data_IF_791138462849
#
_entry.id   IF_791138462849
#
_cell.length_a   1.000
_cell.length_b   1.000
_cell.length_c   1.000
_cell.angle_alpha   90.00
_cell.angle_beta   90.00
_cell.angle_gamma   90.00
#
_symmetry.space_group_name_H-M   'P 1'
#
loop_
_entity.id
_entity.type
_entity.pdbx_description
1 polymer ?
#
# COMPACT_ATOMS: atom_id res chain seq x y z
N UNK A 1 4.45 -8.31 24.01
CA UNK A 1 3.93 -8.45 22.89
C UNK A 1 3.46 -7.56 22.54
N UNK A 2 3.62 -7.22 21.05
CA UNK A 2 3.71 -6.31 20.03
C UNK A 2 2.48 -5.95 19.64
N UNK A 3 1.50 -4.98 19.81
CA UNK A 3 0.25 -4.51 19.36
C UNK A 3 0.23 -4.04 17.75
N UNK A 4 -1.02 -3.65 17.29
CA UNK A 4 -0.94 -3.34 15.92
C UNK A 4 -0.48 -2.05 16.20
N UNK A 5 -0.64 -1.10 16.48
CA UNK A 5 -0.37 -0.05 16.62
C UNK A 5 1.13 0.39 16.54
N UNK A 6 1.67 -0.78 17.26
CA UNK A 6 3.32 -0.64 17.43
C UNK A 6 3.83 -0.71 15.79
N UNK A 7 2.88 -1.86 15.11
CA UNK A 7 3.33 -1.80 13.71
C UNK A 7 2.90 -1.25 13.03
N UNK A 8 2.02 -0.27 12.92
CA UNK A 8 1.58 0.65 12.03
C UNK A 8 2.42 1.89 12.29
N UNK A 9 2.55 2.28 13.94
CA UNK A 9 4.07 3.18 13.52
C UNK A 9 5.38 3.18 13.17
N UNK A 10 5.79 1.33 13.05
CA UNK A 10 7.12 1.41 12.42
C UNK A 10 6.86 1.20 11.17
N UNK A 11 5.74 0.88 10.57
CA UNK A 11 5.46 0.79 9.45
C UNK A 11 5.73 2.28 8.62
N UNK A 12 4.69 3.06 9.43
CA UNK A 12 5.01 4.93 9.10
C UNK A 12 6.38 5.67 9.29
N UNK A 13 7.16 5.02 10.33
CA UNK A 13 8.14 5.65 10.65
C UNK A 13 9.79 4.59 10.01
N UNK A 14 8.82 3.93 8.78
CA UNK A 14 10.34 3.07 8.04
C UNK A 14 11.31 4.42 7.34
N UNK A 15 12.66 3.87 7.71
CA UNK A 15 14.50 4.29 7.30
C UNK A 15 14.03 4.24 5.73
N UNK A 16 13.78 5.19 5.08
CA UNK A 16 13.93 5.45 3.71
C UNK A 16 15.20 6.31 3.28
N UNK A 17 15.25 6.24 2.00
CA UNK A 17 16.56 6.79 1.47
C UNK A 17 15.93 8.37 1.20
N UNK A 18 16.60 9.59 1.28
CA UNK A 18 15.88 11.00 1.08
C UNK A 18 17.19 11.68 0.47
N UNK A 19 16.92 12.15 -0.54
CA UNK A 19 17.66 12.76 -0.82
C UNK A 19 16.85 14.67 -1.09
N UNK A 20 17.12 15.38 -1.02
CA UNK A 20 16.56 16.93 -1.57
C UNK A 20 15.98 17.12 -3.02
N UNK A 21 16.80 16.81 -3.72
CA UNK A 21 16.47 16.96 -5.28
C UNK A 21 15.42 15.55 -5.91
N UNK A 22 15.31 14.53 -5.18
CA UNK A 22 14.67 13.35 -5.89
C UNK A 22 13.92 12.80 -4.37
N UNK A 23 13.30 13.55 -3.48
CA UNK A 23 12.55 13.02 -2.22
C UNK A 23 13.05 11.70 -2.03
N UNK A 24 12.00 11.03 -1.10
CA UNK A 24 12.05 9.69 -0.48
C UNK A 24 12.00 8.54 -1.56
N UNK A 25 12.99 7.84 -1.06
CA UNK A 25 12.80 6.41 -2.17
C UNK A 25 11.77 5.65 -1.40
N UNK A 26 11.10 5.41 -2.34
CA UNK A 26 9.81 4.71 -1.76
C UNK A 26 9.75 2.68 -1.94
N UNK A 27 10.68 2.47 -2.11
CA UNK A 27 11.31 1.27 -2.33
C UNK A 27 10.65 0.21 -1.11
N UNK A 28 10.69 0.36 0.55
CA UNK A 28 10.44 0.13 1.32
C UNK A 28 9.05 -0.13 1.44
N UNK A 29 8.25 1.05 1.43
CA UNK A 29 6.64 1.08 1.84
C UNK A 29 6.26 0.25 0.33
N UNK A 30 6.41 0.39 -0.88
CA UNK A 30 6.11 -0.12 -2.38
C UNK A 30 6.16 -2.25 -2.21
N UNK A 31 7.43 -2.27 -1.31
CA UNK A 31 7.57 -3.64 -1.35
C UNK A 31 6.79 -4.71 -0.11
N UNK A 32 6.37 -3.43 1.21
CA UNK A 32 5.63 -4.43 2.14
C UNK A 32 3.57 -3.89 1.20
N UNK A 33 3.85 -2.87 0.52
CA UNK A 33 2.19 -2.72 0.05
C UNK A 33 2.05 -4.36 -0.84
N UNK A 34 3.27 -4.56 -1.06
CA UNK A 34 3.06 -5.63 -2.58
C UNK A 34 2.62 -7.31 -1.81
N UNK A 35 3.49 -7.25 -0.58
CA UNK A 35 3.71 -8.35 0.43
C UNK A 35 2.16 -8.31 1.17
N UNK A 36 1.71 -7.71 1.61
CA UNK A 36 0.14 -7.57 1.96
C UNK A 36 -1.12 -7.88 0.57
N UNK A 37 -0.56 -7.19 -0.21
CA UNK A 37 -1.61 -7.59 -1.38
C UNK A 37 -1.72 -8.87 -1.79
N UNK A 38 -0.45 -9.72 -1.85
CA UNK A 38 -0.74 -10.74 -1.93
C UNK A 38 -0.57 -12.03 -0.76
N UNK A 39 -0.80 -11.67 1.13
CA UNK A 39 -1.74 -12.42 1.76
C UNK A 39 -2.69 -12.26 1.32
N UNK A 40 -3.56 -11.05 0.98
CA UNK A 40 -4.93 -10.81 1.31
C UNK A 40 -5.34 -11.18 -0.09
N UNK A 41 -4.65 -11.94 -1.30
CA UNK A 41 -5.32 -12.71 -2.43
C UNK A 41 -4.77 -14.49 -1.51
N UNK A 42 -4.19 -14.66 -1.13
CA UNK A 42 -4.06 -15.88 -0.54
C UNK A 42 -3.08 -16.36 -1.62
N UNK A 43 -2.38 -15.96 -1.72
CA UNK A 43 -0.80 -16.20 -2.57
C UNK A 43 0.30 -16.82 -1.63
N UNK A 44 0.28 -16.06 -0.87
CA UNK A 44 1.28 -16.21 0.34
C UNK A 44 0.59 -16.38 1.50
N UNK A 45 0.64 -17.80 1.90
CA UNK A 45 -0.40 -18.11 3.16
C UNK A 45 0.28 -18.84 4.59
N UNK A 46 1.92 -18.52 4.73
CA UNK A 46 2.84 -19.21 5.41
C UNK A 46 3.53 -17.70 5.64
N UNK A 47 3.89 -17.70 6.77
CA UNK A 47 5.19 -17.28 7.25
C UNK A 47 6.55 -16.94 6.97
N UNK A 48 6.80 -17.45 5.15
CA UNK A 48 7.46 -17.88 4.05
C UNK A 48 7.27 -17.22 2.79
N UNK A 49 8.12 -15.86 2.37
CA UNK A 49 7.94 -15.14 1.37
C UNK A 49 9.30 -15.08 0.48
N UNK A 50 9.03 -16.12 -0.21
CA UNK A 50 10.23 -15.87 -1.59
C UNK A 50 10.14 -14.90 -2.23
N UNK A 51 11.87 -15.05 -2.72
CA UNK A 51 11.43 -14.19 -4.05
C UNK A 51 10.90 -14.84 -5.69
N UNK A 52 9.53 -14.87 -5.59
CA UNK A 52 9.13 -15.05 -6.56
C UNK A 52 8.35 -14.50 -7.57
N UNK A 53 8.17 -14.61 -8.44
CA UNK A 53 7.57 -14.42 -9.91
C UNK A 53 6.89 -13.38 -9.71
N UNK A 54 5.38 -14.17 -8.67
CA UNK A 54 4.30 -13.21 -8.50
C UNK A 54 4.70 -12.06 -7.02
N UNK A 55 5.52 -11.90 -6.37
CA UNK A 55 6.06 -10.95 -5.57
C UNK A 55 6.83 -9.82 -6.71
N UNK A 56 7.54 -10.20 -7.74
CA UNK A 56 8.59 -9.39 -8.70
C UNK A 56 7.59 -8.72 -9.14
N UNK A 57 6.23 -8.95 -10.02
CA UNK A 57 5.39 -8.37 -10.86
C UNK A 57 4.39 -7.91 -10.28
N UNK A 58 3.80 -8.15 -8.92
CA UNK A 58 3.05 -7.47 -8.02
C UNK A 58 4.12 -5.88 -7.86
N UNK A 59 5.27 -5.97 -7.02
CA UNK A 59 6.16 -5.28 -7.12
C UNK A 59 6.71 -4.06 -7.83
N UNK A 60 6.46 -4.44 -9.18
CA UNK A 60 6.73 -3.56 -10.46
C UNK A 60 5.52 -3.14 -11.03
N UNK A 61 4.28 -3.83 -10.83
CA UNK A 61 2.93 -3.00 -11.04
C UNK A 61 2.86 -1.55 -9.88
N UNK A 62 3.12 -2.24 -8.79
CA UNK A 62 3.25 -0.54 -7.57
C UNK A 62 3.95 -0.06 -7.87
N UNK A 63 4.94 -0.31 -8.32
CA UNK A 63 6.29 0.39 -8.68
C UNK A 63 5.77 1.61 -9.73
N UNK A 64 5.41 1.48 -10.81
CA UNK A 64 5.32 1.54 -12.22
C UNK A 64 4.29 2.47 -11.89
N UNK A 65 3.01 2.49 -11.05
CA UNK A 65 1.67 3.26 -10.65
C UNK A 65 2.30 4.64 -9.86
N UNK A 66 2.98 4.27 -8.60
CA UNK A 66 3.10 4.79 -7.26
C UNK A 66 4.77 5.24 -7.17
N UNK A 67 5.51 4.71 -7.93
CA UNK A 67 7.02 4.36 -7.46
C UNK A 67 7.50 6.21 -8.05
N UNK A 68 8.58 6.51 -7.59
CA UNK A 68 9.06 7.31 -7.75
C UNK A 68 9.68 7.80 -9.24
N UNK A 69 9.60 8.14 -10.32
CA UNK A 69 10.42 8.55 -11.14
C UNK A 69 11.73 8.81 -11.65
N UNK A 70 12.37 9.58 -10.17
CA UNK A 70 13.79 9.92 -10.19
C UNK A 70 14.75 8.40 -9.95
N UNK A 71 14.01 7.10 -9.16
CA UNK A 71 14.47 6.52 -9.14
C UNK A 71 14.37 4.90 -10.03
N UNK A 72 15.76 4.50 -10.05
CA UNK A 72 15.12 2.79 -10.87
C UNK A 72 14.26 2.17 -10.05
N UNK A 73 13.27 1.15 -10.36
CA UNK A 73 12.79 0.20 -9.92
C UNK A 73 13.71 -1.27 -9.40
N UNK A 74 13.53 -1.71 -8.32
CA UNK A 74 14.46 -3.00 -7.96
C UNK A 74 13.80 -3.47 -6.57
N UNK A 75 13.15 -4.62 -6.85
CA UNK A 75 12.67 -5.25 -5.38
C UNK A 75 14.08 -5.56 -4.18
N UNK A 76 15.69 -6.13 -5.10
CA UNK A 76 16.39 -6.44 -4.56
C UNK A 76 17.08 -5.52 -3.22
N UNK A 77 17.04 -4.28 -3.56
CA UNK A 77 16.98 -3.02 -2.66
C UNK A 77 16.45 -3.02 -1.43
N UNK A 78 14.84 -3.15 -1.44
CA UNK A 78 13.93 -3.18 -0.07
C UNK A 78 14.30 -4.68 0.56
N UNK A 79 14.10 -5.37 -0.18
CA UNK A 79 14.32 -7.02 0.09
C UNK A 79 15.35 -7.53 1.16
N UNK A 80 16.38 -6.75 0.88
CA UNK A 80 17.66 -6.70 1.79
C UNK A 80 17.39 -5.87 3.05
N UNK A 81 17.15 -4.59 2.89
CA UNK A 81 17.21 -3.39 3.60
C UNK A 81 15.93 -3.14 4.45
N UNK A 82 14.87 -3.88 4.29
CA UNK A 82 14.00 -3.92 5.15
C UNK A 82 14.39 -4.94 6.73
N UNK A 83 15.14 -5.72 6.48
CA UNK A 83 16.06 -6.14 7.90
C UNK A 83 16.09 -5.42 8.97
N UNK A 84 16.79 -4.43 8.76
CA UNK A 84 17.07 -3.12 9.32
C UNK A 84 15.66 -2.29 10.38
N UNK A 85 14.34 -2.78 9.46
CA UNK A 85 13.11 -2.20 10.52
C UNK A 85 12.86 -3.22 12.01
N UNK A 86 13.61 -4.03 11.94
CA UNK A 86 13.40 -5.03 13.07
C UNK A 86 12.21 -5.92 12.88
N UNK A 87 11.30 -6.07 12.21
CA UNK A 87 10.14 -7.02 11.78
C UNK A 87 10.79 -7.90 10.84
N UNK A 88 11.46 -7.71 9.78
CA UNK A 88 11.43 -8.57 8.27
C UNK A 88 12.83 -9.33 8.49
N UNK A 89 12.96 -10.34 8.45
CA UNK A 89 14.72 -11.20 8.83
C UNK A 89 14.42 -12.00 7.55
N UNK A 90 15.72 -12.18 6.96
CA UNK A 90 16.14 -12.86 5.87
C UNK A 90 16.46 -14.82 6.26
N UNK A 91 16.04 -15.72 6.00
CA UNK A 91 16.56 -16.78 5.88
C UNK A 91 17.02 -16.87 4.18
N UNK A 92 18.34 -17.52 4.45
CA UNK A 92 20.08 -17.50 3.52
C UNK A 92 19.50 -18.73 3.12
N UNK A 93 20.08 -19.36 1.93
CA UNK A 93 20.32 -20.68 1.51
C UNK A 93 21.74 -20.91 1.70
N UNK A 94 22.02 -22.48 2.06
CA UNK A 94 23.16 -23.08 2.91
C UNK A 94 24.57 -22.79 1.99
N UNK A 95 24.66 -22.84 0.77
CA UNK A 95 25.68 -22.26 -0.06
C UNK A 95 26.00 -20.52 0.01
N UNK A 96 25.21 -19.58 0.77
CA UNK A 96 25.07 -18.26 0.78
C UNK A 96 26.56 -17.91 1.34
N UNK A 97 27.10 -16.99 0.36
CA UNK A 97 28.55 -16.57 1.08
C UNK A 97 29.22 -15.54 1.84
N UNK A 98 28.00 -15.31 2.41
CA UNK A 98 27.74 -14.03 3.25
C UNK A 98 28.17 -12.34 2.10
N UNK A 99 28.26 -12.76 0.77
CA UNK A 99 28.30 -11.40 0.23
C UNK A 99 26.52 -10.26 -0.17
N UNK A 100 27.01 -9.24 0.00
CA UNK A 100 25.55 -9.01 -0.33
C UNK A 100 25.23 -8.95 -1.54
N UNK A 101 23.65 -9.42 -1.88
CA UNK A 101 23.19 -9.45 -3.73
C UNK A 101 23.25 -8.09 -4.22
N UNK A 102 23.64 -7.65 -5.46
CA UNK A 102 23.56 -6.44 -5.69
C UNK A 102 22.50 -6.48 -6.90
N UNK A 103 21.64 -7.81 -7.57
CA UNK A 103 21.37 -7.99 -8.66
C UNK A 103 19.79 -8.81 -7.70
N UNK A 104 18.49 -9.03 -8.33
CA UNK A 104 17.84 -9.83 -8.65
C UNK A 104 18.69 -11.35 -8.80
N UNK A 105 18.69 -11.63 -9.36
CA UNK A 105 19.83 -13.00 -9.67
C UNK A 105 20.22 -13.34 -8.72
N UNK A 106 20.97 -12.91 -8.24
CA UNK A 106 21.81 -12.99 -6.73
C UNK A 106 21.52 -12.69 -5.47
N UNK A 107 19.94 -12.09 -5.47
CA UNK A 107 18.89 -12.34 -4.48
C UNK A 107 17.88 -13.53 -4.27
N UNK A 108 17.92 -14.10 -5.83
CA UNK A 108 17.42 -15.53 -5.41
C UNK A 108 18.14 -16.42 -5.51
N UNK A 109 19.31 -16.48 -5.70
CA UNK A 109 20.44 -17.15 -4.93
C UNK A 109 20.75 -17.33 -3.80
N UNK A 110 20.94 -16.11 -2.81
CA UNK A 110 21.22 -16.02 -1.52
C UNK A 110 20.04 -16.20 -0.71
N UNK A 111 18.90 -15.95 -0.77
CA UNK A 111 17.71 -15.75 -0.28
C UNK A 111 16.94 -16.82 -0.02
N UNK A 112 16.55 -17.74 0.68
CA UNK A 112 15.82 -18.69 1.01
C UNK A 112 14.40 -18.45 0.48
N UNK A 113 14.28 -17.69 1.66
CA UNK A 113 13.02 -16.57 1.84
C UNK A 113 12.91 -15.44 2.73
N UNK A 114 12.12 -14.22 3.02
CA UNK A 114 11.76 -13.64 3.60
C UNK A 114 10.87 -13.69 4.61
N UNK A 115 10.66 -13.89 6.53
CA UNK A 115 9.35 -13.90 6.87
C UNK A 115 9.58 -12.28 8.14
N UNK A 116 8.24 -12.03 8.48
CA UNK A 116 7.82 -11.27 9.39
C UNK A 116 8.15 -11.66 11.17
N UNK A 117 7.78 -11.03 12.23
CA UNK A 117 7.48 -11.09 13.16
C UNK A 117 6.10 -12.22 13.02
N UNK A 118 6.48 -13.17 14.27
CA UNK A 118 4.98 -13.85 13.80
C UNK A 118 3.97 -13.28 14.29
N UNK A 119 3.77 -12.36 15.33
CA UNK A 119 2.45 -11.21 15.84
C UNK A 119 1.77 -10.44 14.40
N UNK A 120 2.77 -9.68 13.74
CA UNK A 120 2.97 -9.03 12.27
C UNK A 120 2.57 -10.01 11.76
N UNK A 121 2.87 -11.41 11.18
CA UNK A 121 2.28 -11.98 9.85
C UNK A 121 0.49 -12.33 10.58
N UNK A 122 0.47 -12.86 11.82
CA UNK A 122 -0.77 -12.85 12.22
C UNK A 122 -1.84 -11.87 11.92
N UNK A 123 -1.58 -10.27 12.36
CA UNK A 123 -1.96 -9.59 12.16
C UNK A 123 -2.47 -8.80 10.28
N UNK A 124 -1.41 -9.85 9.81
CA UNK A 124 -1.73 -9.81 7.87
C UNK A 124 -2.81 -10.39 7.57
N UNK A 125 -3.23 -11.43 8.22
CA UNK A 125 -4.34 -12.72 7.95
C UNK A 125 -5.55 -11.91 8.61
N UNK A 126 -5.62 -10.95 9.18
CA UNK A 126 -7.21 -10.24 9.31
C UNK A 126 -7.35 -8.70 8.16
N UNK A 127 -8.19 -8.89 7.75
CA UNK A 127 -8.59 -7.43 6.73
C UNK A 127 -8.81 -5.92 7.60
N UNK A 128 -9.32 -6.47 8.86
CA UNK A 128 -9.16 -4.79 9.16
C UNK A 128 -7.88 -3.94 10.01
N UNK A 129 -7.11 -5.28 10.29
CA UNK A 129 -5.26 -5.12 10.77
C UNK A 129 -4.82 -5.10 9.68
N UNK A 130 -5.09 -4.95 8.37
CA UNK A 130 -4.14 -5.33 7.27
C UNK A 130 -4.87 -3.95 6.46
N UNK A 131 -6.08 -3.10 6.98
CA UNK A 131 -6.48 -1.62 6.35
C UNK A 131 -5.70 -0.87 7.25
N UNK A 132 -5.20 -1.00 8.48
CA UNK A 132 -4.62 -0.13 9.47
C UNK A 132 -3.20 -0.23 9.20
N UNK A 133 -2.61 -1.27 8.83
CA UNK A 133 -0.82 -1.21 8.13
C UNK A 133 -1.16 -0.55 6.71
N UNK A 134 -1.36 -0.64 5.83
CA UNK A 134 -1.68 -0.08 4.40
C UNK A 134 -1.91 1.36 4.90
N UNK A 135 -2.96 2.14 5.88
CA UNK A 135 -3.00 3.28 5.93
C UNK A 135 -2.28 3.68 6.16
N UNK A 136 -1.40 3.39 7.29
CA UNK A 136 -0.07 3.59 8.02
C UNK A 136 1.04 4.03 6.79
N UNK A 137 1.23 3.53 5.95
CA UNK A 137 2.12 3.68 4.93
C UNK A 137 1.76 4.31 3.70
N UNK A 138 0.61 4.28 3.58
CA UNK A 138 0.08 5.25 2.18
C UNK A 138 -0.18 6.75 3.01
N UNK A 139 -0.35 6.86 4.26
CA UNK A 139 -0.28 8.29 4.67
C UNK A 139 0.79 8.46 4.92
N UNK A 140 2.16 7.98 5.46
CA UNK A 140 3.44 8.38 5.68
C UNK A 140 4.00 8.77 4.27
N UNK A 141 4.20 8.19 3.37
CA UNK A 141 4.56 7.92 2.19
C UNK A 141 4.30 8.39 0.77
N UNK A 142 2.92 8.82 0.83
CA UNK A 142 2.20 8.40 -0.32
C UNK A 142 1.09 10.34 -0.44
N UNK A 143 0.90 10.20 0.85
CA UNK A 143 -0.44 11.24 1.15
C UNK A 143 -0.22 12.66 -0.33
N UNK A 144 0.92 12.93 0.05
CA UNK A 144 1.56 14.26 -0.74
C UNK A 144 0.89 14.64 -2.57
N UNK A 145 0.13 12.93 -2.72
CA UNK A 145 -0.81 12.80 -3.81
C UNK A 145 -1.66 12.02 -3.73
N UNK A 146 -2.46 13.03 -4.42
CA UNK A 146 -4.01 12.09 -4.16
C UNK A 146 -3.93 11.24 -5.29
N UNK A 147 -3.26 11.31 -6.20
CA UNK A 147 -3.30 10.12 -7.81
C UNK A 147 -2.61 8.67 -7.17
N UNK A 148 -1.95 9.11 -6.45
CA UNK A 148 -1.19 8.00 -5.89
C UNK A 148 -1.98 6.76 -4.59
N UNK A 149 -2.73 8.04 -3.94
CA UNK A 149 -3.79 6.87 -2.87
C UNK A 149 -4.43 6.40 -3.67
N UNK A 150 -5.27 7.05 -4.98
CA UNK A 150 -6.43 6.50 -5.67
C UNK A 150 -6.01 5.33 -6.82
N UNK A 151 -4.77 5.04 -6.76
CA UNK A 151 -4.20 3.99 -7.98
C UNK A 151 -3.91 2.88 -6.75
N UNK A 152 -2.87 2.93 -5.31
CA UNK A 152 -3.27 2.19 -4.20
C UNK A 152 -4.08 1.46 -4.13
N UNK A 153 -5.41 2.37 -3.59
CA UNK A 153 -7.22 1.73 -3.77
C UNK A 153 -7.35 0.90 -5.20
N UNK A 154 -7.00 1.18 -5.95
CA UNK A 154 -7.37 0.40 -7.35
C UNK A 154 -6.39 -0.65 -7.58
N UNK A 155 -5.52 -0.76 -7.19
CA UNK A 155 -4.50 -1.81 -7.71
C UNK A 155 -4.93 -2.93 -5.98
N UNK A 156 -4.70 -2.39 -4.74
CA UNK A 156 -4.65 -3.42 -3.55
C UNK A 156 -5.63 -4.27 -3.27
N UNK A 157 -5.82 -5.58 -3.23
CA UNK A 157 -7.08 -6.46 -3.24
C UNK A 157 -7.94 -6.40 -2.05
N UNK A 158 -6.91 -5.86 -0.82
CA UNK A 158 -7.66 -5.30 0.52
C UNK A 158 -9.00 -4.33 0.02
N UNK A 159 -8.36 -3.54 -0.88
CA UNK A 159 -9.43 -2.26 -1.21
C UNK A 159 -10.67 -2.57 -2.05
N UNK A 160 -10.37 -3.46 -3.04
CA UNK A 160 -11.03 -3.80 -4.08
C UNK A 160 -12.32 -4.69 -3.45
N UNK A 161 -12.26 -5.35 -2.55
CA UNK A 161 -13.57 -6.05 -1.42
C UNK A 161 -14.27 -4.60 -0.72
N UNK A 162 -13.98 -3.58 -0.62
CA UNK A 162 -14.33 -2.54 0.22
C UNK A 162 -15.54 -2.05 -0.60
N UNK A 163 -15.61 -2.04 -2.14
CA UNK A 163 -16.86 -1.53 -2.88
C UNK A 163 -18.20 -2.01 -2.40
N UNK A 164 -17.93 -3.05 -1.95
CA UNK A 164 -19.10 -3.59 -1.40
C UNK A 164 -20.31 -3.19 0.68
N UNK A 165 -18.88 -2.96 0.98
CA UNK A 165 -18.97 -2.44 2.34
C UNK A 165 -19.58 -0.93 2.48
N UNK A 166 -19.15 -0.05 1.17
CA UNK A 166 -19.37 1.42 1.17
C UNK A 166 -20.77 1.53 1.46
N UNK A 167 -21.81 0.24 0.56
CA UNK A 167 -23.09 0.79 1.03
C UNK A 167 -23.68 0.28 2.49
N UNK A 168 -22.99 -0.62 2.68
CA UNK A 168 -23.67 -0.90 4.55
C UNK A 168 -23.53 -0.02 4.98
N UNK A 169 -21.83 1.04 5.05
CA UNK A 169 -21.87 2.19 5.78
C UNK A 169 -22.24 3.34 5.42
N UNK A 170 -22.90 3.99 4.30
CA UNK A 170 -24.21 4.73 4.26
C UNK A 170 -25.21 4.45 4.57
N UNK A 171 -25.51 3.04 4.49
CA UNK A 171 -26.59 2.71 5.38
C UNK A 171 -26.63 2.84 7.23
N UNK A 172 -25.43 2.58 7.73
CA UNK A 172 -25.57 2.28 9.09
C UNK A 172 -25.00 3.31 10.03
N UNK A 173 -24.37 4.80 9.38
CA UNK A 173 -24.18 5.85 9.93
C UNK A 173 -23.12 6.05 11.34
N UNK A 174 -22.53 4.44 11.50
CA UNK A 174 -21.95 4.48 12.83
C UNK A 174 -20.21 4.54 13.09
N UNK A 175 -19.89 5.79 13.53
CA UNK A 175 -18.37 6.13 13.24
C UNK A 175 -17.81 6.07 14.92
N UNK A 176 -17.63 4.87 15.27
CA UNK A 176 -16.38 5.40 16.84
C UNK A 176 -15.45 6.35 16.65
N UNK A 177 -15.05 7.62 16.93
CA UNK A 177 -14.23 8.26 16.63
C UNK A 177 -12.73 8.31 18.23
N UNK A 178 -11.83 8.02 17.37
CA UNK A 178 -10.55 8.63 18.03
C UNK A 178 -10.12 9.46 17.47
N UNK A 179 -9.84 10.87 18.17
CA UNK A 179 -9.11 12.18 16.71
C UNK A 179 -8.12 12.13 16.09
N UNK A 180 -7.17 11.36 16.60
CA UNK A 180 -5.71 11.32 15.89
C UNK A 180 -5.72 10.71 14.44
N UNK A 181 -6.49 9.80 14.72
CA UNK A 181 -7.07 8.88 13.64
C UNK A 181 -8.13 9.24 12.50
N UNK A 182 -9.06 10.24 13.14
CA UNK A 182 -9.98 10.99 11.93
C UNK A 182 -9.66 11.60 11.23
N UNK A 183 -8.27 12.72 11.39
CA UNK A 183 -7.41 13.26 10.09
C UNK A 183 -7.01 12.40 9.06
N UNK A 184 -6.03 11.18 9.46
CA UNK A 184 -5.62 10.52 8.92
C UNK A 184 -6.37 9.42 8.03
N UNK A 185 -7.80 8.78 8.72
CA UNK A 185 -8.96 8.25 7.65
C UNK A 185 -9.70 9.22 7.00
N UNK A 186 -10.32 10.58 7.18
CA UNK A 186 -10.40 11.49 6.58
C UNK A 186 -9.51 11.60 5.15
N UNK A 187 -8.94 11.75 4.94
CA UNK A 187 -7.78 11.64 3.45
C UNK A 187 -7.83 10.40 2.54
N UNK A 188 -7.51 9.03 2.94
CA UNK A 188 -8.24 8.00 2.47
C UNK A 188 -9.48 8.15 2.33
N UNK A 189 -10.67 8.18 2.97
CA UNK A 189 -12.22 8.32 2.84
C UNK A 189 -12.13 9.04 1.85
N UNK A 190 -11.65 10.68 1.79
CA UNK A 190 -12.14 11.67 0.76
C UNK A 190 -11.70 10.70 -0.51
N UNK A 191 -10.78 10.05 -1.22
CA UNK A 191 -10.02 9.93 -1.92
C UNK A 191 -11.32 8.11 -2.12
N UNK A 192 -11.62 7.65 -1.65
CA UNK A 192 -13.02 6.36 -1.59
C UNK A 192 -14.49 7.65 -1.92
N UNK A 193 -14.58 8.72 -1.32
CA UNK A 193 -15.95 9.15 -1.45
C UNK A 193 -15.96 9.48 -3.12
N UNK A 194 -14.73 10.24 -3.40
CA UNK A 194 -14.15 10.92 -4.67
C UNK A 194 -14.56 9.62 -5.69
N UNK A 195 -14.01 8.79 -5.91
CA UNK A 195 -14.29 7.52 -6.34
C UNK A 195 -15.50 6.86 -6.16
N UNK A 196 -16.12 6.91 -5.58
CA UNK A 196 -17.65 6.30 -5.65
C UNK A 196 -18.34 6.93 -5.88
N UNK A 197 -18.75 8.46 -5.72
CA UNK A 197 -19.50 9.47 -6.32
C UNK A 197 -19.01 9.26 -7.72
N UNK A 198 -18.17 9.38 -8.61
CA UNK A 198 -17.43 9.70 -9.92
C UNK A 198 -18.41 8.34 -10.26
N UNK A 199 -18.23 7.24 -9.83
CA UNK A 199 -18.49 5.80 -10.37
C UNK A 199 -20.19 5.72 -10.39
N UNK A 200 -20.60 5.92 -9.38
CA UNK A 200 -22.37 6.28 -9.13
C UNK A 200 -23.33 7.33 -10.06
N UNK A 201 -22.19 8.21 -10.75
CA UNK A 201 -23.05 9.53 -11.35
C UNK A 201 -21.83 8.69 -12.64
N UNK A 202 -21.46 7.57 -13.46
CA UNK A 202 -20.64 7.44 -14.83
C UNK A 202 -19.83 8.33 -15.37
N UNK A 203 -18.74 8.77 -13.94
CA UNK A 203 -17.81 9.77 -15.01
C UNK A 203 -18.87 10.99 -15.24
N UNK A 204 -19.91 11.28 -15.02
CA UNK A 204 -20.55 12.35 -15.69
C UNK A 204 -20.92 13.30 -14.34
N UNK A 205 -20.91 14.73 -14.91
CA UNK A 205 -21.51 15.95 -14.04
C UNK A 205 -22.70 15.52 -13.74
N UNK A 206 -22.70 15.78 -12.63
CA UNK A 206 -24.39 15.69 -11.72
C UNK A 206 -25.26 16.51 -11.86
N UNK A 207 -24.55 17.97 -12.47
CA UNK A 207 -25.47 18.67 -12.87
C UNK A 207 -25.86 18.73 -14.00
N UNK A 208 -24.79 19.02 -15.58
CA UNK A 208 -24.88 19.33 -16.56
C UNK A 208 -25.10 17.80 -17.66
N UNK A 209 -25.18 17.02 -16.66
CA UNK A 209 -24.81 15.45 -17.34
C UNK A 209 -23.61 14.70 -18.43
N UNK A 210 -22.54 15.80 -18.76
CA UNK A 210 -21.36 16.00 -19.53
C UNK A 210 -20.56 14.70 -19.16
N UNK A 211 -20.03 13.99 -19.96
CA UNK A 211 -18.96 12.82 -19.53
C UNK A 211 -17.67 13.73 -20.40
N UNK A 212 -16.63 14.08 -19.98
CA UNK A 212 -15.17 14.37 -20.29
C UNK A 212 -14.26 13.83 -19.82
N UNK A 213 -13.59 13.02 -21.32
CA UNK A 213 -12.75 12.09 -20.45
C UNK A 213 -11.52 12.57 -21.46
N UNK A 214 -10.27 13.01 -20.81
CA UNK A 214 -9.54 13.62 -21.31
C UNK A 214 -8.02 12.95 -21.97
N UNK A 215 -7.84 11.61 -21.53
CA UNK A 215 -7.05 10.39 -22.04
C UNK A 215 -7.98 9.08 -21.53
N UNK A 216 -7.90 7.85 -22.09
CA UNK A 216 -8.04 6.54 -21.64
C UNK A 216 -7.57 6.27 -20.15
N UNK A 217 -8.43 6.26 -18.93
CA UNK A 217 -8.39 6.24 -17.52
C UNK A 217 -7.74 7.85 -16.99
N UNK A 218 -8.11 8.61 -17.55
CA UNK A 218 -8.26 10.22 -16.83
C UNK A 218 -9.54 11.13 -17.24
N UNK A 219 -10.46 11.11 -16.07
CA UNK A 219 -11.73 12.15 -16.08
C UNK A 219 -11.49 13.13 -15.24
N UNK A 220 -12.17 14.03 -16.22
CA UNK A 220 -12.38 15.58 -15.65
C UNK A 220 -13.22 16.04 -14.37
N UNK A 221 -14.06 14.37 -14.13
CA UNK A 221 -14.88 14.82 -13.04
C UNK A 221 -14.54 14.49 -11.77
N UNK A 222 -15.10 15.34 -10.97
CA UNK A 222 -14.27 15.51 -9.37
C UNK A 222 -15.43 15.03 -8.31
N UNK A 223 -15.34 14.50 -7.62
CA UNK A 223 -16.34 14.15 -6.57
C UNK A 223 -15.75 15.72 -5.33
N UNK A 224 -16.63 16.67 -5.30
CA UNK A 224 -16.70 17.09 -3.91
C UNK A 224 -17.83 17.45 -3.26
N UNK A 225 -17.63 17.34 -2.01
CA UNK A 225 -18.68 18.05 -0.85
C UNK A 225 -19.21 19.04 -1.15
N UNK A 226 -20.17 19.55 -1.16
CA UNK A 226 -21.03 20.61 -1.19
C UNK A 226 -20.87 21.25 0.23
N UNK A 227 -21.25 20.82 1.17
CA UNK A 227 -21.11 20.98 2.44
C UNK A 227 -19.34 20.85 2.89
N UNK A 228 -18.65 21.72 3.70
CA UNK A 228 -17.57 21.30 4.62
C UNK A 228 -18.26 20.46 5.72
N UNK A 229 -16.83 19.28 5.75
CA UNK A 229 -17.51 18.44 7.51
C UNK A 229 -17.30 19.20 8.46
N UNK A 230 -18.29 18.89 9.48
CA UNK A 230 -18.59 20.42 11.13
C UNK A 230 -18.43 19.01 11.96
#
# INVERSE_FOLDING_TARGET
MKNIADYCQRFAELNVSSSRKHGNAQYKPILLLSVIDLIARGVITTNEIPVSDELVQTFERYWNVIGSPSYKGGLHYPFLHLQNEGFWYLKFKPEFNGLQPKTMNKLKEAVKYAYLDGELFNFLQDEFCRKELIDALVLAFFSDNENNIEAILQINQTFQDDAVDIEKIIETGNLETNPRWSLKRAVIRNAFFRKAIVHVYDYRCAFCRLKVIKKINQNIVDGAHIKPFS
#
